data_IF_703028809480
#
_entry.id   IF_703028809480
#
_cell.length_a   1.000
_cell.length_b   1.000
_cell.length_c   1.000
_cell.angle_alpha   90.00
_cell.angle_beta   90.00
_cell.angle_gamma   90.00
#
_symmetry.space_group_name_H-M   'P 1'
#
loop_
_entity.id
_entity.type
_entity.pdbx_description
1 polymer ?
#
# COMPACT_ATOMS: atom_id res chain seq x y z
N UNK A 1 -66.37 -36.56 6.91
CA UNK A 1 -65.53 -36.52 5.58
C UNK A 1 -66.15 -34.76 4.54
N UNK A 2 -65.47 -33.63 4.21
CA UNK A 2 -65.86 -33.31 2.69
C UNK A 2 -65.07 -32.05 3.21
N UNK A 3 -64.09 -32.14 2.07
CA UNK A 3 -63.34 -31.39 1.77
C UNK A 3 -63.58 -29.98 0.65
N UNK A 4 -64.06 -28.66 1.36
CA UNK A 4 -63.97 -28.07 -0.18
C UNK A 4 -63.03 -26.44 0.16
N UNK A 5 -62.51 -26.94 -0.47
CA UNK A 5 -61.24 -25.76 -1.38
C UNK A 5 -61.59 -24.95 -1.19
N UNK A 6 -61.29 -23.76 -0.60
CA UNK A 6 -61.28 -22.34 -0.91
C UNK A 6 -60.26 -21.99 -2.01
N UNK A 7 -60.95 -22.30 -3.19
CA UNK A 7 -60.40 -21.23 -4.48
C UNK A 7 -59.62 -20.22 -4.05
N UNK A 8 -59.06 -19.42 -3.38
CA UNK A 8 -58.70 -17.78 -3.65
C UNK A 8 -58.69 -17.63 -4.89
N UNK A 9 -59.81 -17.10 -5.60
CA UNK A 9 -59.59 -16.38 -7.10
C UNK A 9 -58.68 -14.80 -6.69
N UNK A 10 -57.46 -15.50 -6.66
CA UNK A 10 -56.72 -14.13 -7.32
C UNK A 10 -56.76 -13.60 -8.71
N UNK A 11 -57.76 -12.19 -8.77
CA UNK A 11 -57.81 -11.99 -9.78
C UNK A 11 -56.42 -11.26 -10.09
N UNK A 12 -55.89 -11.30 -10.42
CA UNK A 12 -54.30 -11.30 -11.18
C UNK A 12 -55.10 -9.90 -12.54
N UNK A 13 -54.98 -8.51 -11.57
CA UNK A 13 -55.26 -7.70 -12.17
C UNK A 13 -53.47 -6.99 -12.59
N UNK A 14 -53.29 -8.34 -14.03
CA UNK A 14 -52.93 -7.80 -14.90
C UNK A 14 -53.40 -6.19 -16.14
N UNK A 15 -52.97 -5.49 -15.23
CA UNK A 15 -53.10 -3.98 -15.68
C UNK A 15 -51.37 -4.46 -16.52
N UNK A 16 -51.83 -4.78 -17.87
CA UNK A 16 -50.60 -4.22 -18.88
C UNK A 16 -50.56 -3.00 -18.81
N UNK A 17 -49.75 -2.20 -17.41
CA UNK A 17 -48.93 -0.67 -17.66
C UNK A 17 -48.84 -0.59 -19.40
N UNK A 18 -49.67 -0.42 -20.47
CA UNK A 18 -49.37 0.27 -21.84
C UNK A 18 -48.47 1.37 -20.99
N UNK A 19 -47.47 1.66 -21.20
CA UNK A 19 -45.65 2.28 -20.60
C UNK A 19 -45.89 3.72 -20.24
N UNK A 20 -46.63 4.62 -18.94
CA UNK A 20 -45.71 5.64 -19.13
C UNK A 20 -44.34 6.00 -18.84
N UNK A 21 -43.69 6.50 -19.61
CA UNK A 21 -42.50 6.64 -19.88
C UNK A 21 -41.65 7.67 -18.72
N UNK A 22 -41.20 6.94 -17.46
CA UNK A 22 -40.59 8.08 -16.93
C UNK A 22 -39.35 8.75 -17.75
N UNK A 23 -39.89 10.30 -17.01
CA UNK A 23 -38.87 11.09 -17.79
C UNK A 23 -38.18 11.94 -16.65
N UNK A 24 -37.50 13.20 -17.11
CA UNK A 24 -36.98 14.12 -16.33
C UNK A 24 -37.42 15.16 -16.84
N UNK A 25 -37.29 16.15 -16.08
CA UNK A 25 -37.55 17.39 -15.94
C UNK A 25 -36.56 18.64 -15.55
N UNK A 26 -36.00 19.19 -16.15
CA UNK A 26 -36.07 19.32 -17.69
C UNK A 26 -35.85 17.83 -18.76
N UNK A 27 -35.80 17.86 -19.55
CA UNK A 27 -35.71 16.35 -20.18
C UNK A 27 -34.30 16.01 -20.10
N UNK A 28 -33.23 17.13 -21.03
CA UNK A 28 -32.07 16.91 -20.85
C UNK A 28 -31.10 17.01 -19.86
N UNK A 29 -30.26 15.90 -19.48
CA UNK A 29 -29.45 16.00 -18.03
C UNK A 29 -28.86 16.98 -18.60
N UNK A 30 -28.50 17.89 -17.05
CA UNK A 30 -27.26 19.13 -16.93
C UNK A 30 -26.36 17.98 -16.79
N UNK A 31 -25.14 18.65 -17.34
CA UNK A 31 -23.62 18.18 -17.05
C UNK A 31 -23.58 18.04 -15.42
N UNK A 32 -24.06 18.45 -14.74
CA UNK A 32 -24.04 18.46 -12.77
C UNK A 32 -24.54 16.61 -12.52
N UNK A 33 -25.80 16.80 -12.84
CA UNK A 33 -27.06 16.01 -12.99
C UNK A 33 -25.94 14.61 -13.58
N UNK A 34 -25.28 14.46 -14.56
CA UNK A 34 -25.10 13.51 -15.24
C UNK A 34 -23.58 13.10 -14.45
N UNK A 35 -22.53 14.08 -13.74
CA UNK A 35 -21.42 13.41 -13.50
C UNK A 35 -21.67 12.76 -11.85
N UNK A 36 -22.81 13.57 -10.97
CA UNK A 36 -23.05 13.07 -10.14
C UNK A 36 -23.71 11.50 -10.13
N UNK A 37 -24.42 11.02 -11.41
CA UNK A 37 -24.72 10.16 -11.23
C UNK A 37 -24.00 8.88 -11.90
N UNK A 38 -22.84 9.53 -12.04
CA UNK A 38 -21.51 8.70 -12.86
C UNK A 38 -21.02 8.38 -11.42
N UNK A 39 -20.95 6.93 -10.95
CA UNK A 39 -20.27 6.26 -9.89
C UNK A 39 -18.76 6.05 -9.83
N UNK A 40 -17.99 6.36 -8.78
CA UNK A 40 -16.95 5.35 -8.58
C UNK A 40 -16.94 3.85 -8.87
N UNK A 41 -15.57 3.72 -9.47
CA UNK A 41 -15.78 2.15 -10.13
C UNK A 41 -16.34 0.73 -9.34
N UNK A 42 -17.05 0.22 -9.96
CA UNK A 42 -17.19 -1.69 -9.91
C UNK A 42 -15.83 -2.50 -10.05
N UNK A 43 -15.72 -2.94 -9.39
CA UNK A 43 -14.45 -3.69 -9.57
C UNK A 43 -14.77 -5.09 -10.42
N UNK A 44 -14.68 -4.92 -11.78
CA UNK A 44 -14.90 -6.62 -12.80
C UNK A 44 -14.38 -7.78 -12.28
N UNK A 45 -14.13 -8.45 -11.64
CA UNK A 45 -13.31 -9.52 -10.82
C UNK A 45 -12.75 -10.86 -12.15
N UNK A 46 -13.45 -10.54 -13.35
CA UNK A 46 -13.27 -11.80 -14.35
C UNK A 46 -13.55 -11.33 -16.04
N UNK A 47 -12.49 -10.64 -16.19
CA UNK A 47 -12.29 -10.20 -17.52
C UNK A 47 -12.42 -12.06 -18.76
N UNK A 48 -13.39 -12.37 -19.30
CA UNK A 48 -13.24 -13.25 -20.08
C UNK A 48 -14.51 -13.81 -20.81
N UNK A 49 -15.76 -13.86 -20.07
CA UNK A 49 -17.08 -14.79 -20.55
C UNK A 49 -18.16 -13.52 -20.76
N UNK A 50 -18.16 -12.73 -20.64
CA UNK A 50 -19.35 -11.57 -20.41
C UNK A 50 -18.95 -10.69 -21.59
N UNK A 51 -19.82 -10.63 -22.61
CA UNK A 51 -19.98 -9.76 -23.83
C UNK A 51 -20.31 -8.52 -23.37
N UNK A 52 -19.82 -7.84 -22.54
CA UNK A 52 -19.60 -6.39 -21.85
C UNK A 52 -18.56 -5.67 -22.30
N UNK A 53 -19.15 -4.62 -23.55
CA UNK A 53 -17.40 -4.27 -23.96
C UNK A 53 -17.53 -2.58 -23.19
N UNK A 54 -17.68 -3.12 -22.03
CA UNK A 54 -17.77 -1.57 -20.88
C UNK A 54 -16.47 -1.76 -20.32
N UNK A 55 -15.85 -3.00 -19.99
CA UNK A 55 -14.34 -2.81 -19.27
C UNK A 55 -13.11 -2.16 -20.62
N UNK A 56 -13.13 -1.07 -19.93
CA UNK A 56 -11.81 -0.23 -20.99
C UNK A 56 -10.72 0.11 -19.25
N UNK A 57 -10.02 0.13 -19.55
CA UNK A 57 -8.82 0.33 -18.50
C UNK A 57 -9.34 1.05 -16.64
N UNK A 58 -8.28 0.65 -15.85
CA UNK A 58 -9.03 0.70 -14.65
C UNK A 58 -8.78 1.60 -13.91
N UNK A 59 -7.95 3.09 -14.53
CA UNK A 59 -7.48 4.14 -14.21
C UNK A 59 -8.13 5.39 -14.70
N UNK A 60 -9.13 5.50 -15.89
CA UNK A 60 -9.15 6.98 -16.50
C UNK A 60 -11.29 6.90 -16.35
N UNK A 61 -11.79 6.47 -15.99
CA UNK A 61 -13.45 6.55 -16.06
C UNK A 61 -14.32 5.61 -15.22
N UNK A 62 -15.16 6.25 -14.43
CA UNK A 62 -15.48 5.54 -13.31
C UNK A 62 -17.38 5.23 -14.39
N UNK A 63 -17.55 4.00 -13.30
CA UNK A 63 -18.72 3.23 -13.46
C UNK A 63 -20.02 3.88 -13.55
N UNK A 64 -21.52 3.87 -14.32
CA UNK A 64 -22.12 4.67 -13.92
C UNK A 64 -23.67 4.34 -13.80
N UNK A 65 -23.83 4.69 -12.29
CA UNK A 65 -24.83 4.89 -12.28
C UNK A 65 -26.46 5.42 -12.97
N UNK A 66 -27.49 4.70 -13.19
CA UNK A 66 -28.59 4.88 -14.01
C UNK A 66 -28.11 5.74 -15.52
N UNK A 67 -26.92 5.81 -15.71
CA UNK A 67 -27.18 6.00 -17.63
C UNK A 67 -27.01 5.04 -18.56
N UNK A 68 -27.82 5.16 -19.83
CA UNK A 68 -28.20 4.06 -20.45
C UNK A 68 -26.75 4.87 -21.95
N UNK A 69 -25.98 3.80 -22.29
CA UNK A 69 -25.43 4.53 -23.75
C UNK A 69 -26.45 3.69 -24.55
N UNK A 70 -26.11 4.61 -25.90
CA UNK A 70 -26.71 3.89 -27.20
C UNK A 70 -25.27 3.69 -28.00
N UNK A 71 -24.79 2.45 -28.65
CA UNK A 71 -23.77 2.23 -29.17
C UNK A 71 -24.81 2.94 -30.95
N UNK A 72 -23.63 4.03 -31.22
CA UNK A 72 -23.66 4.16 -32.70
C UNK A 72 -22.62 5.17 -33.29
N UNK A 73 -22.13 4.42 -34.67
CA UNK A 73 -20.85 5.54 -35.21
C UNK A 73 -20.04 5.61 -35.07
N UNK A 74 -19.29 5.19 -33.73
CA UNK A 74 -18.00 5.50 -33.06
C UNK A 74 -18.15 6.53 -31.80
N UNK A 75 -19.70 7.22 -31.55
CA UNK A 75 -19.83 7.70 -30.14
C UNK A 75 -20.72 7.10 -28.93
N UNK A 76 -20.87 7.59 -28.09
CA UNK A 76 -21.20 6.91 -26.92
C UNK A 76 -21.72 7.96 -26.52
N UNK A 77 -23.33 7.76 -26.09
CA UNK A 77 -24.56 8.98 -26.16
C UNK A 77 -24.61 8.04 -24.33
N UNK A 78 -24.37 8.73 -23.35
CA UNK A 78 -25.43 8.86 -22.56
C UNK A 78 -26.58 9.10 -22.14
N UNK A 79 -27.91 8.86 -22.65
CA UNK A 79 -29.16 8.97 -21.64
C UNK A 79 -28.87 8.89 -20.34
N UNK A 80 -29.86 9.56 -19.70
CA UNK A 80 -30.36 9.39 -18.36
C UNK A 80 -31.27 8.00 -18.22
N UNK A 81 -31.38 7.33 -17.49
CA UNK A 81 -32.01 6.13 -17.20
C UNK A 81 -33.38 6.70 -16.21
N UNK A 82 -34.18 7.66 -16.40
CA UNK A 82 -34.89 8.17 -15.81
C UNK A 82 -35.83 6.98 -14.33
N UNK A 83 -36.08 5.68 -14.93
CA UNK A 83 -36.59 4.95 -14.27
C UNK A 83 -35.81 4.83 -12.66
N UNK A 84 -34.50 4.38 -13.58
CA UNK A 84 -33.38 3.70 -12.25
C UNK A 84 -33.56 5.07 -11.60
N UNK A 85 -33.13 6.07 -12.21
CA UNK A 85 -33.16 7.45 -11.09
C UNK A 85 -34.58 7.36 -9.87
N UNK A 86 -35.55 7.35 -10.37
CA UNK A 86 -36.66 7.26 -9.41
C UNK A 86 -36.68 6.44 -8.74
N UNK A 87 -36.38 5.04 -9.10
CA UNK A 87 -35.90 3.99 -7.87
C UNK A 87 -34.83 4.33 -6.79
N UNK A 88 -33.96 5.18 -7.23
CA UNK A 88 -32.69 5.36 -6.55
C UNK A 88 -32.76 6.51 -5.53
N UNK A 89 -33.80 7.30 -6.51
CA UNK A 89 -34.03 8.65 -5.68
C UNK A 89 -35.57 8.78 -5.55
N UNK A 90 -36.00 8.21 -4.83
CA UNK A 90 -37.60 8.30 -4.59
C UNK A 90 -37.97 9.70 -4.39
N UNK A 91 -37.50 10.31 -3.40
CA UNK A 91 -37.76 11.79 -3.11
C UNK A 91 -37.32 12.82 -4.23
N UNK A 92 -37.02 12.17 -5.61
CA UNK A 92 -37.06 13.33 -6.36
C UNK A 92 -37.74 12.91 -7.38
N UNK A 93 -38.44 11.98 -7.28
CA UNK A 93 -39.69 11.50 -8.35
C UNK A 93 -41.00 11.91 -7.88
N UNK A 94 -41.78 12.44 -8.48
CA UNK A 94 -43.27 12.85 -9.01
C UNK A 94 -43.99 11.54 -9.21
N UNK A 95 -44.85 11.27 -8.64
CA UNK A 95 -46.13 9.93 -9.23
C UNK A 95 -47.17 10.19 -10.03
N UNK A 96 -47.10 12.09 -9.62
CA UNK A 96 -48.22 12.46 -10.18
C UNK A 96 -47.95 12.59 -11.89
N UNK A 97 -46.94 13.20 -12.17
CA UNK A 97 -46.32 13.82 -13.46
C UNK A 97 -45.16 12.50 -13.77
N UNK A 98 -45.39 11.33 -13.16
CA UNK A 98 -44.01 10.24 -13.58
C UNK A 98 -42.85 11.15 -14.34
N UNK A 99 -42.52 12.41 -13.47
CA UNK A 99 -41.07 12.95 -13.83
C UNK A 99 -40.10 12.57 -12.33
N UNK A 100 -38.90 12.58 -12.94
CA UNK A 100 -37.57 13.10 -11.65
C UNK A 100 -37.07 14.35 -12.06
N UNK A 101 -37.20 15.58 -10.78
CA UNK A 101 -36.62 16.43 -10.69
C UNK A 101 -34.75 16.58 -10.97
N UNK A 102 -34.56 16.93 -11.85
CA UNK A 102 -32.90 17.34 -11.74
C UNK A 102 -33.21 18.27 -10.93
N UNK A 103 -33.39 19.67 -10.64
CA UNK A 103 -33.24 20.17 -9.69
C UNK A 103 -32.99 19.15 -8.18
N UNK A 104 -33.74 18.50 -8.13
CA UNK A 104 -33.56 17.48 -7.22
C UNK A 104 -32.14 16.77 -6.84
N UNK A 105 -32.10 16.63 -7.97
CA UNK A 105 -31.00 15.39 -7.90
C UNK A 105 -29.85 16.02 -7.85
N UNK A 106 -29.57 17.74 -8.26
CA UNK A 106 -28.48 18.40 -7.58
C UNK A 106 -28.21 18.98 -6.61
N UNK A 107 -29.21 19.35 -6.05
CA UNK A 107 -29.36 19.33 -4.54
C UNK A 107 -28.80 18.42 -3.96
N UNK A 108 -28.68 17.45 -3.79
CA UNK A 108 -28.42 15.82 -3.03
C UNK A 108 -27.32 15.98 -3.73
N UNK A 109 -26.67 15.99 -4.66
CA UNK A 109 -25.16 16.40 -4.95
C UNK A 109 -24.34 16.99 -4.90
N UNK A 110 -25.23 18.41 -4.88
CA UNK A 110 -24.06 19.12 -3.40
C UNK A 110 -23.96 18.88 -2.36
N UNK A 111 -25.16 18.70 -1.21
CA UNK A 111 -25.08 18.17 -0.07
C UNK A 111 -23.69 17.17 -0.06
N UNK A 112 -24.18 15.98 -1.10
CA UNK A 112 -22.67 15.17 -0.66
C UNK A 112 -21.27 15.55 -0.85
N UNK A 113 -21.21 16.33 -2.36
CA UNK A 113 -19.86 17.44 -2.21
C UNK A 113 -19.71 18.14 -1.21
N UNK A 114 -20.58 18.74 -0.27
CA UNK A 114 -20.21 19.68 0.81
C UNK A 114 -19.55 18.65 2.33
N UNK A 115 -20.58 17.62 2.42
CA UNK A 115 -19.92 16.15 3.34
C UNK A 115 -18.75 15.81 2.72
N UNK A 116 -18.44 15.69 1.65
CA UNK A 116 -17.09 15.22 1.34
C UNK A 116 -15.76 16.12 1.27
N UNK A 117 -15.92 17.42 1.46
CA UNK A 117 -14.98 17.95 1.27
C UNK A 117 -15.10 18.66 2.86
N UNK A 118 -15.86 18.66 3.78
CA UNK A 118 -15.42 18.99 5.18
C UNK A 118 -15.12 17.19 5.55
N UNK A 119 -15.27 16.13 5.42
CA UNK A 119 -14.68 15.13 6.20
C UNK A 119 -12.88 15.45 5.23
N UNK A 120 -13.32 15.18 3.95
CA UNK A 120 -11.54 15.58 3.77
C UNK A 120 -10.83 16.59 4.22
N UNK A 121 -11.35 17.86 4.55
CA UNK A 121 -10.46 18.83 5.68
C UNK A 121 -10.44 18.47 6.69
N UNK A 122 -11.45 17.47 7.70
CA UNK A 122 -10.92 17.30 8.84
C UNK A 122 -9.79 16.20 9.16
N UNK A 123 -9.65 15.52 8.11
CA UNK A 123 -8.59 14.23 7.26
C UNK A 123 -7.26 14.87 7.78
N UNK A 124 -7.60 15.25 7.12
CA UNK A 124 -6.32 16.88 6.58
C UNK A 124 -5.59 17.26 7.94
N UNK A 125 -6.43 17.58 8.72
CA UNK A 125 -5.97 18.24 10.00
C UNK A 125 -5.59 17.10 10.91
N UNK A 126 -6.57 16.08 11.19
CA UNK A 126 -6.29 15.10 11.55
C UNK A 126 -4.87 14.56 11.59
N UNK A 127 -4.29 14.38 9.93
CA UNK A 127 -2.88 14.01 9.69
C UNK A 127 -1.92 14.54 9.88
N UNK A 128 -2.15 15.99 9.97
CA UNK A 128 -1.22 16.96 9.90
C UNK A 128 -0.67 17.21 11.36
N UNK A 129 -1.81 17.08 12.11
CA UNK A 129 -1.75 17.14 13.96
C UNK A 129 -0.86 15.52 14.11
N UNK A 130 -1.17 14.39 13.70
CA UNK A 130 -0.76 13.30 14.08
C UNK A 130 1.48 12.98 13.34
N UNK A 131 1.48 13.94 12.17
CA UNK A 131 2.62 13.91 11.70
C UNK A 131 3.68 15.39 12.66
N UNK A 132 2.60 16.16 13.08
CA UNK A 132 3.27 17.26 14.39
C UNK A 132 4.25 16.46 15.52
N UNK A 133 3.01 15.80 16.14
CA UNK A 133 3.42 15.19 16.91
C UNK A 133 4.23 13.98 17.04
N UNK A 134 4.70 13.23 15.70
CA UNK A 134 5.62 12.26 15.33
C UNK A 134 6.75 12.70 15.91
N UNK A 135 6.69 14.16 14.57
CA UNK A 135 7.76 15.14 14.45
C UNK A 135 8.74 15.26 15.59
N UNK A 136 7.62 15.79 16.39
CA UNK A 136 8.01 16.40 18.04
C UNK A 136 9.04 15.04 19.01
N UNK A 137 8.11 14.12 18.81
CA UNK A 137 8.66 13.10 19.69
C UNK A 137 10.46 12.00 19.25
N UNK A 138 10.13 12.49 17.62
CA UNK A 138 11.38 11.92 17.48
C UNK A 138 12.10 13.47 17.46
N UNK A 139 12.78 14.58 17.96
CA UNK A 139 13.18 15.36 18.31
C UNK A 139 13.57 14.95 19.19
N UNK A 140 12.78 15.15 20.13
CA UNK A 140 12.84 14.80 21.35
C UNK A 140 13.48 13.67 21.82
N UNK A 141 13.85 12.20 21.75
CA UNK A 141 14.37 11.56 21.65
C UNK A 141 15.58 11.53 20.76
N UNK A 142 15.93 12.31 20.19
CA UNK A 142 16.82 12.69 19.19
C UNK A 142 17.88 13.24 20.27
N UNK A 143 16.98 14.83 20.83
CA UNK A 143 17.63 14.98 22.14
C UNK A 143 18.38 14.46 23.35
N UNK A 144 17.69 13.74 23.68
CA UNK A 144 17.85 13.07 24.91
C UNK A 144 19.13 12.15 24.66
N UNK A 145 19.31 10.90 23.12
CA UNK A 145 19.97 10.48 22.58
C UNK A 145 21.17 11.25 22.81
N UNK A 146 21.12 12.36 21.86
CA UNK A 146 22.27 13.82 21.98
C UNK A 146 23.09 13.61 23.35
N UNK A 147 22.51 14.17 24.18
CA UNK A 147 22.32 14.31 25.62
C UNK A 147 22.93 13.25 26.36
N UNK A 148 22.56 12.15 25.88
CA UNK A 148 23.16 10.82 26.90
C UNK A 148 24.83 10.48 26.18
N UNK A 149 25.02 10.77 24.85
CA UNK A 149 26.44 10.27 24.13
C UNK A 149 27.00 11.39 24.70
N UNK A 150 26.49 12.57 25.28
CA UNK A 150 27.37 13.54 25.61
C UNK A 150 27.92 13.65 27.26
N UNK A 151 27.06 12.48 27.83
CA UNK A 151 27.39 12.18 29.53
C UNK A 151 28.60 11.06 29.66
N UNK A 152 29.09 11.32 31.11
CA UNK A 152 30.30 10.57 31.43
C UNK A 152 30.08 8.97 31.15
N UNK A 153 29.09 8.92 30.91
CA UNK A 153 28.32 7.52 30.59
C UNK A 153 28.34 6.78 29.26
N UNK A 154 27.77 7.78 28.56
CA UNK A 154 27.95 7.72 27.11
C UNK A 154 29.42 7.43 26.83
N UNK A 155 30.03 8.39 27.25
CA UNK A 155 31.49 8.67 26.53
C UNK A 155 32.08 7.24 27.21
N UNK A 156 32.07 6.85 28.42
CA UNK A 156 32.19 5.15 28.79
C UNK A 156 32.03 4.62 27.89
N UNK A 157 30.58 4.17 27.79
CA UNK A 157 30.31 3.22 26.47
C UNK A 157 30.74 3.20 25.72
N UNK A 158 30.96 4.43 24.79
CA UNK A 158 31.58 5.07 23.28
C UNK A 158 33.14 4.79 23.33
N UNK A 159 34.00 4.69 24.58
CA UNK A 159 35.43 4.36 24.90
C UNK A 159 35.64 2.79 25.18
N UNK A 160 34.38 1.86 25.86
CA UNK A 160 34.33 0.76 26.05
C UNK A 160 33.92 0.10 24.58
N UNK A 161 33.52 0.25 23.93
CA UNK A 161 33.12 -0.37 22.33
C UNK A 161 34.31 0.26 21.09
N UNK A 162 35.22 1.18 21.88
CA UNK A 162 36.19 1.58 20.44
C UNK A 162 37.58 0.34 21.07
N UNK A 163 37.93 0.03 22.32
CA UNK A 163 38.57 -0.53 23.13
C UNK A 163 38.36 -2.17 22.59
N UNK A 164 36.87 -2.21 23.06
CA UNK A 164 36.50 -3.88 22.56
C UNK A 164 36.91 -4.40 20.96
N UNK A 165 36.64 -2.78 20.03
CA UNK A 165 36.68 -3.21 18.76
C UNK A 165 38.51 -3.31 18.45
N UNK A 166 39.29 -2.14 18.89
CA UNK A 166 40.58 -1.94 18.91
C UNK A 166 40.81 -3.77 19.59
N UNK A 167 40.93 -4.50 19.99
CA UNK A 167 40.96 -5.83 20.73
C UNK A 167 41.00 -6.77 19.92
N UNK A 168 39.85 -6.74 19.48
CA UNK A 168 39.37 -7.28 18.14
C UNK A 168 39.83 -7.61 17.30
N UNK A 169 39.99 -6.09 16.89
CA UNK A 169 41.32 -6.01 15.17
C UNK A 169 42.30 -6.85 15.72
N UNK A 170 43.08 -6.41 17.08
CA UNK A 170 44.58 -6.71 17.44
C UNK A 170 44.33 -8.34 17.52
N UNK A 171 43.40 -9.10 18.10
CA UNK A 171 43.51 -10.48 17.78
C UNK A 171 43.17 -10.81 16.66
N UNK A 172 42.62 -10.33 15.65
CA UNK A 172 41.89 -10.84 14.44
C UNK A 172 43.26 -10.25 13.26
N UNK A 173 44.16 -9.41 13.54
CA UNK A 173 45.85 -9.27 12.79
C UNK A 173 46.67 -10.16 13.66
N UNK A 174 46.34 -10.39 14.60
CA UNK A 174 47.32 -11.98 15.54
C UNK A 174 47.55 -13.18 14.38
N UNK A 175 45.95 -13.29 14.54
CA UNK A 175 45.75 -14.91 13.80
C UNK A 175 46.12 -14.70 12.66
N UNK A 176 46.13 -13.68 11.65
CA UNK A 176 46.10 -13.09 10.12
C UNK A 176 47.58 -13.74 10.00
N UNK A 177 48.83 -12.68 10.90
CA UNK A 177 50.22 -12.78 10.86
C UNK A 177 50.36 -14.33 11.03
N UNK A 178 50.34 -14.98 11.91
CA UNK A 178 50.57 -16.15 12.36
C UNK A 178 49.99 -17.05 10.79
N UNK A 179 49.07 -17.00 10.38
CA UNK A 179 48.41 -17.80 9.09
C UNK A 179 49.43 -17.58 8.29
N UNK A 180 49.71 -16.31 7.94
CA UNK A 180 50.21 -15.92 6.75
C UNK A 180 51.73 -16.53 6.60
N UNK A 181 52.23 -16.93 7.90
CA UNK A 181 53.86 -17.41 8.29
C UNK A 181 53.68 -18.98 7.44
N UNK A 182 52.61 -19.50 7.70
CA UNK A 182 52.10 -20.67 7.24
C UNK A 182 51.91 -20.57 5.69
N UNK A 183 50.87 -19.69 5.51
CA UNK A 183 50.13 -19.85 3.83
C UNK A 183 50.50 -18.55 3.10
N UNK A 184 51.21 -18.38 2.44
CA UNK A 184 51.54 -16.81 1.46
C UNK A 184 49.84 -16.29 0.94
N UNK A 185 49.63 -15.21 1.67
CA UNK A 185 48.73 -13.93 1.11
C UNK A 185 49.13 -13.05 0.50
N UNK A 186 48.28 -12.09 -0.06
CA UNK A 186 48.61 -11.14 -1.04
C UNK A 186 47.76 -10.32 -0.50
N UNK A 187 47.83 -8.74 -0.16
CA UNK A 187 46.85 -8.19 0.49
C UNK A 187 45.34 -8.31 0.97
N UNK A 188 45.64 -8.99 2.19
CA UNK A 188 44.73 -9.33 3.19
C UNK A 188 43.98 -8.13 3.74
N UNK A 189 42.84 -7.92 3.51
CA UNK A 189 41.75 -6.66 3.97
C UNK A 189 40.71 -7.36 4.93
N UNK A 190 40.59 -6.87 6.20
CA UNK A 190 39.88 -7.73 7.57
C UNK A 190 38.03 -7.09 6.75
N UNK A 191 37.18 -7.84 6.56
CA UNK A 191 35.94 -7.21 6.05
C UNK A 191 35.27 -7.18 7.38
N UNK A 192 35.17 -8.59 8.35
CA UNK A 192 34.27 -8.51 9.99
C UNK A 192 35.07 -9.12 10.76
N UNK A 193 34.82 -8.18 12.06
CA UNK A 193 35.40 -8.71 13.33
C UNK A 193 34.34 -9.19 14.05
N UNK A 194 34.10 -10.02 14.90
CA UNK A 194 32.97 -10.31 15.87
C UNK A 194 33.23 -11.49 17.01
N UNK A 195 32.70 -11.00 18.12
CA UNK A 195 33.10 -11.81 19.41
C UNK A 195 31.72 -13.23 19.20
N UNK A 196 32.60 -14.33 18.71
CA UNK A 196 31.69 -15.50 18.62
C UNK A 196 30.87 -15.96 19.99
N UNK A 197 32.05 -16.19 20.99
CA UNK A 197 32.11 -16.54 22.31
C UNK A 197 33.21 -15.66 23.09
N UNK A 198 32.38 -16.28 24.42
CA UNK A 198 33.70 -15.54 25.67
C UNK A 198 35.22 -15.85 25.02
N UNK A 199 35.83 -15.35 24.62
CA UNK A 199 37.12 -15.36 24.00
C UNK A 199 37.59 -16.19 23.04
N UNK A 200 36.53 -15.76 21.94
CA UNK A 200 36.69 -16.65 20.71
C UNK A 200 36.56 -15.41 19.77
N UNK A 201 37.03 -15.29 19.12
CA UNK A 201 36.97 -13.91 17.92
C UNK A 201 36.84 -14.60 16.84
N UNK A 202 35.48 -14.03 15.91
CA UNK A 202 35.55 -14.56 13.96
C UNK A 202 36.61 -13.66 13.57
N UNK A 203 36.76 -13.87 12.84
CA UNK A 203 37.73 -13.03 11.61
C UNK A 203 37.44 -13.29 10.46
N UNK A 204 37.03 -12.02 9.36
CA UNK A 204 36.68 -12.51 7.73
C UNK A 204 37.76 -11.79 6.89
N UNK A 205 38.51 -12.06 6.17
CA UNK A 205 39.01 -11.43 5.86
C UNK A 205 38.54 -11.52 3.98
N UNK A 206 39.31 -10.98 2.57
CA UNK A 206 39.18 -10.72 1.68
C UNK A 206 40.82 -10.85 1.55
N UNK A 207 41.32 -11.94 0.87
CA UNK A 207 42.66 -12.24 0.61
C UNK A 207 42.77 -12.38 -0.72
N UNK A 208 44.19 -12.52 -1.47
CA UNK A 208 44.35 -12.87 -2.69
C UNK A 208 45.73 -13.83 -2.83
N UNK A 209 45.19 -15.29 -2.80
CA UNK A 209 46.02 -16.21 -3.11
C UNK A 209 46.89 -16.16 -4.23
N UNK A 210 48.07 -16.54 -4.39
CA UNK A 210 48.94 -16.48 -5.38
C UNK A 210 48.61 -17.58 -6.28
N UNK A 211 48.25 -17.54 -7.58
CA UNK A 211 48.16 -18.75 -8.20
C UNK A 211 48.83 -18.79 -9.72
N UNK A 212 48.80 -19.85 -10.30
CA UNK A 212 50.20 -20.71 -11.07
C UNK A 212 49.87 -19.48 -12.45
N UNK A 213 49.26 -19.49 -12.56
CA UNK A 213 48.40 -18.54 -14.18
C UNK A 213 48.05 -17.15 -13.49
N UNK A 214 47.20 -16.65 -12.81
CA UNK A 214 46.59 -15.55 -12.39
C UNK A 214 46.39 -15.78 -10.79
N UNK A 215 46.54 -14.85 -9.63
CA UNK A 215 46.17 -14.29 -8.52
C UNK A 215 44.39 -14.51 -8.12
N UNK A 216 44.05 -15.43 -7.18
CA UNK A 216 42.48 -15.53 -7.30
C UNK A 216 42.17 -14.87 -5.89
N UNK A 217 41.32 -13.99 -5.95
CA UNK A 217 40.69 -13.64 -4.45
C UNK A 217 39.90 -14.73 -3.86
N UNK A 218 40.14 -14.51 -2.44
CA UNK A 218 39.54 -15.52 -1.85
C UNK A 218 39.30 -15.29 -0.75
N UNK A 219 37.97 -15.80 0.15
CA UNK A 219 37.60 -15.21 1.28
C UNK A 219 37.93 -16.44 2.68
N UNK A 220 38.38 -15.78 3.37
CA UNK A 220 39.39 -16.74 4.63
C UNK A 220 38.52 -15.83 6.26
N UNK A 221 37.70 -17.28 6.79
CA UNK A 221 37.13 -16.83 7.93
C UNK A 221 38.60 -17.59 9.08
N UNK A 222 38.63 -17.14 10.27
CA UNK A 222 39.43 -17.72 11.11
C UNK A 222 38.60 -17.67 12.30
N UNK A 223 38.62 -18.24 13.17
CA UNK A 223 38.13 -18.46 14.53
C UNK A 223 38.69 -19.14 15.48
N UNK A 224 39.23 -18.08 16.27
CA UNK A 224 40.44 -17.85 17.57
C UNK A 224 40.21 -17.45 18.34
N UNK A 225 40.68 -18.54 19.57
CA UNK A 225 40.65 -18.58 21.42
C UNK A 225 41.95 -17.21 21.61
N UNK A 226 41.26 -16.19 21.93
CA UNK A 226 42.00 -15.57 22.43
C UNK A 226 43.02 -15.28 23.49
N UNK A 227 43.00 -16.58 24.00
CA UNK A 227 43.29 -16.76 25.54
C UNK A 227 44.49 -17.82 25.36
N UNK A 228 44.58 -18.58 24.81
CA UNK A 228 45.32 -19.51 24.57
C UNK A 228 45.83 -19.69 22.62
N UNK A 229 45.55 -19.02 22.07
CA UNK A 229 45.69 -18.60 20.32
C UNK A 229 45.84 -19.40 19.69
N UNK A 230 45.10 -20.37 19.60
CA UNK A 230 44.57 -21.50 18.80
C UNK A 230 43.58 -21.32 18.07
N UNK A 231 43.69 -21.39 17.02
CA UNK A 231 42.78 -20.93 15.78
C UNK A 231 42.49 -21.96 14.75
N UNK A 232 41.26 -22.01 14.14
CA UNK A 232 41.35 -22.69 13.04
C UNK A 232 40.75 -22.00 11.82
N UNK A 233 41.18 -22.27 10.71
CA UNK A 233 40.74 -21.22 9.20
C UNK A 233 39.72 -22.31 8.38
N UNK A 234 38.99 -21.66 7.91
CA UNK A 234 38.39 -21.73 6.36
C UNK A 234 38.56 -20.86 5.15
N UNK A 235 39.09 -21.44 4.59
CA UNK A 235 39.38 -20.36 2.90
C UNK A 235 37.74 -21.04 2.40
N UNK A 236 37.41 -19.91 0.91
CA UNK A 236 36.19 -20.27 0.04
C UNK A 236 36.52 -19.45 -1.02
#
# INVERSE_FOLDING_TARGET
MHKFFYIAIMVSSSLAITGCSTTFDPARGSKKTLNFLAVEPIKCNQLGKDKYAGCIDEEEKPGRECLKFRLGGGYSFSDLDASCVATKYPECYNSSTNKVSQKCIENIADLKDKQRRELEKKKRLDEESAKMEREARVVEAQKIRAEYDKSPEGIAKQKARAAGKKDLTNACNHFLSDLSRKIAFKAPRLLNAVNAMPNVVMCTYQVTAPGVYVDIPTVITITGNTQNYVYEYRSY
#
